data_IF_332746065156
#
_entry.id   IF_332746065156
#
_cell.length_a   1.000
_cell.length_b   1.000
_cell.length_c   1.000
_cell.angle_alpha   90.00
_cell.angle_beta   90.00
_cell.angle_gamma   90.00
#
_symmetry.space_group_name_H-M   'P 1'
#
loop_
_entity.id
_entity.type
_entity.pdbx_description
1 polymer ?
#
# COMPACT_ATOMS: atom_id res chain seq x y z
N UNK A 1 -5.40 -9.35 -15.85
CA UNK A 1 -6.25 -7.76 -15.40
C UNK A 1 -5.03 -6.85 -15.12
N UNK A 2 -5.04 -6.15 -15.70
CA UNK A 2 -3.36 -5.19 -15.40
C UNK A 2 -4.11 -4.13 -14.08
N UNK A 3 -3.84 -4.56 -13.02
CA UNK A 3 -4.19 -3.91 -12.16
C UNK A 3 -3.50 -2.05 -12.08
N UNK A 4 -3.82 -1.61 -12.80
CA UNK A 4 -3.59 0.18 -12.34
C UNK A 4 -3.87 0.57 -11.15
N UNK A 5 -3.05 0.25 -10.25
CA UNK A 5 -2.74 0.55 -8.58
C UNK A 5 -2.00 2.24 -8.90
N UNK A 6 -2.00 2.59 -9.87
CA UNK A 6 -1.43 4.32 -10.07
C UNK A 6 -2.49 4.84 -10.87
N UNK A 7 -3.82 4.36 -11.10
CA UNK A 7 -4.51 5.34 -11.93
C UNK A 7 -5.09 6.39 -10.74
N UNK A 8 -5.21 7.57 -11.17
CA UNK A 8 -5.95 8.68 -10.81
C UNK A 8 -6.33 9.13 -11.28
N UNK A 9 -7.22 8.69 -12.60
CA UNK A 9 -8.06 9.42 -13.25
C UNK A 9 -9.83 9.36 -12.55
N UNK A 10 -9.77 8.62 -11.45
CA UNK A 10 -10.95 8.66 -10.43
C UNK A 10 -11.06 9.65 -9.78
N UNK A 11 -9.68 10.03 -9.41
CA UNK A 11 -9.75 11.34 -8.57
C UNK A 11 -10.67 12.65 -9.01
N UNK A 12 -10.60 12.59 -10.36
CA UNK A 12 -11.47 14.10 -10.90
C UNK A 12 -12.61 13.73 -10.96
N UNK A 13 -13.40 12.41 -10.84
CA UNK A 13 -14.69 11.91 -10.86
C UNK A 13 -15.74 12.04 -9.66
N UNK A 14 -14.40 11.73 -8.77
CA UNK A 14 -14.47 11.74 -7.28
C UNK A 14 -14.96 13.52 -7.01
N UNK A 15 -13.56 14.23 -7.18
CA UNK A 15 -14.07 15.62 -6.43
C UNK A 15 -14.94 16.16 -7.39
N UNK A 16 -15.57 15.95 -8.52
CA UNK A 16 -16.50 16.44 -8.74
C UNK A 16 -18.15 16.13 -8.30
N UNK A 17 -18.11 14.51 -7.66
CA UNK A 17 -19.13 14.28 -6.93
C UNK A 17 -19.84 14.95 -6.18
N UNK A 18 -21.14 16.39 -6.31
CA UNK A 18 -21.26 17.32 -5.59
C UNK A 18 -21.21 16.82 -3.69
N UNK A 19 -21.25 16.26 -3.17
CA UNK A 19 -21.50 15.82 -1.94
C UNK A 19 -20.73 15.52 -0.75
N UNK A 20 -18.80 15.43 -0.75
CA UNK A 20 -18.20 15.06 -0.09
C UNK A 20 -17.52 16.35 0.60
N UNK A 21 -18.01 16.85 1.83
CA UNK A 21 -16.67 17.49 3.07
C UNK A 21 -15.49 17.24 2.30
N UNK A 22 -14.48 18.59 1.97
CA UNK A 22 -13.16 18.07 1.82
C UNK A 22 -12.25 17.50 2.57
N UNK A 23 -12.80 16.95 4.09
CA UNK A 23 -12.66 15.96 4.97
C UNK A 23 -12.70 14.94 4.48
N UNK A 24 -13.48 14.57 4.22
CA UNK A 24 -14.05 13.01 3.99
C UNK A 24 -13.06 12.51 2.46
N UNK A 25 -12.83 13.50 1.68
CA UNK A 25 -11.98 13.23 0.46
C UNK A 25 -10.52 12.87 1.15
N UNK A 26 -9.93 14.00 1.75
CA UNK A 26 -8.59 13.70 2.33
C UNK A 26 -8.45 12.61 2.95
N UNK A 27 -9.48 11.79 3.79
CA UNK A 27 -9.55 10.67 4.86
C UNK A 27 -9.21 9.34 3.65
N UNK A 28 -10.15 9.66 2.73
CA UNK A 28 -10.03 8.77 1.48
C UNK A 28 -8.83 8.36 0.85
N UNK A 29 -8.08 9.74 0.08
CA UNK A 29 -6.93 9.62 -0.24
C UNK A 29 -5.87 9.33 0.61
N UNK A 30 -5.75 9.78 1.76
CA UNK A 30 -4.79 9.41 2.73
C UNK A 30 -4.86 7.50 3.26
N UNK A 31 -5.35 7.10 3.59
CA UNK A 31 -6.05 5.86 3.68
C UNK A 31 -5.71 5.08 2.64
N UNK A 32 -5.69 5.67 1.31
CA UNK A 32 -5.62 3.90 0.22
C UNK A 32 -4.05 4.23 0.27
N UNK A 33 -3.20 5.75 0.84
CA UNK A 33 -1.86 5.93 0.18
C UNK A 33 -1.19 5.40 2.00
N UNK A 34 -1.65 4.98 2.67
CA UNK A 34 -1.25 4.38 3.99
C UNK A 34 -1.70 2.62 4.03
N UNK A 35 -2.73 2.25 2.94
CA UNK A 35 -2.68 0.61 3.08
C UNK A 35 -1.41 0.16 2.04
N UNK A 36 -1.46 1.10 0.99
CA UNK A 36 -0.65 0.66 0.05
C UNK A 36 1.17 0.95 0.57
N UNK A 37 1.49 1.73 1.53
CA UNK A 37 2.51 1.49 2.12
C UNK A 37 2.61 0.09 3.26
N UNK A 38 2.11 0.31 4.06
CA UNK A 38 1.83 -0.85 5.05
C UNK A 38 1.63 -2.10 4.67
N UNK A 39 0.83 -2.24 3.29
CA UNK A 39 0.92 -3.78 2.60
C UNK A 39 2.91 -3.90 2.13
N UNK A 40 3.17 -2.80 1.13
CA UNK A 40 4.59 -2.85 0.65
C UNK A 40 5.82 -3.56 1.86
N UNK A 41 5.57 -2.71 3.36
CA UNK A 41 6.20 -2.87 4.69
C UNK A 41 5.78 -4.10 4.81
N UNK A 42 4.68 -4.99 4.83
CA UNK A 42 4.00 -6.29 5.37
C UNK A 42 5.46 -7.34 4.22
N UNK A 43 5.09 -7.16 3.00
CA UNK A 43 5.75 -8.13 2.04
C UNK A 43 7.81 -7.88 2.39
N UNK A 44 8.44 -6.62 2.46
CA UNK A 44 9.45 -6.27 2.91
C UNK A 44 9.62 -7.63 4.13
N UNK A 45 8.72 -7.38 4.90
CA UNK A 45 8.98 -7.88 6.54
C UNK A 45 9.22 -9.72 6.22
N UNK A 46 8.06 -9.95 5.30
CA UNK A 46 8.07 -11.54 5.45
C UNK A 46 9.55 -11.90 4.50
N UNK A 47 10.08 -10.95 3.71
CA UNK A 47 11.52 -11.22 2.68
C UNK A 47 12.09 -11.36 3.89
N UNK A 48 12.50 -10.67 4.65
CA UNK A 48 13.67 -10.07 5.96
C UNK A 48 14.12 -11.63 6.35
N UNK A 49 12.59 -11.95 6.87
CA UNK A 49 12.78 -13.11 7.94
C UNK A 49 12.76 -14.64 6.95
N UNK A 50 12.71 -14.49 5.90
CA UNK A 50 13.11 -15.70 4.93
C UNK A 50 14.72 -16.02 4.92
N UNK A 51 15.05 -13.95 4.93
CA UNK A 51 16.98 -13.98 4.20
C UNK A 51 17.39 -14.53 5.90
N UNK A 52 16.79 -13.98 7.12
CA UNK A 52 17.44 -14.00 8.12
C UNK A 52 17.62 -15.51 9.09
N UNK A 53 16.05 -16.45 8.51
CA UNK A 53 16.36 -18.13 8.22
C UNK A 53 17.87 -18.73 7.53
N UNK A 54 17.63 -18.20 6.28
CA UNK A 54 18.94 -18.85 5.44
C UNK A 54 20.15 -18.76 6.21
N UNK A 55 20.04 -17.32 6.47
CA UNK A 55 21.33 -17.49 7.35
C UNK A 55 21.43 -18.10 8.89
N UNK A 56 20.70 -17.96 9.71
CA UNK A 56 21.36 -18.63 10.73
C UNK A 56 21.14 -20.48 10.64
N UNK A 57 20.40 -20.68 8.97
CA UNK A 57 20.75 -21.96 9.03
C UNK A 57 22.18 -22.60 8.06
N UNK A 58 22.72 -21.20 7.69
CA UNK A 58 24.02 -21.44 7.16
C UNK A 58 25.16 -21.30 8.56
N UNK A 59 24.96 -20.52 8.93
CA UNK A 59 25.98 -20.36 10.24
C UNK A 59 26.15 -21.55 11.24
N UNK A 60 24.50 -22.49 11.51
CA UNK A 60 24.67 -23.70 12.19
C UNK A 60 25.24 -25.19 11.55
N UNK A 61 25.81 -24.73 10.23
CA UNK A 61 26.53 -25.87 9.36
C UNK A 61 28.21 -25.69 9.67
#
# INVERSE_FOLDING_TARGET
>A
MSNKWDDTSWQKDFLNMKSHSPSDAKLLMGGVKGLKGAWRLGVLHVEYEKLKKRQEEQQQQ
#
